data_IF_021924158389
#
_entry.id   IF_021924158389
#
_cell.length_a   1.000
_cell.length_b   1.000
_cell.length_c   1.000
_cell.angle_alpha   90.00
_cell.angle_beta   90.00
_cell.angle_gamma   90.00
#
_symmetry.space_group_name_H-M   'P 1'
#
loop_
_entity.id
_entity.type
_entity.pdbx_description
1 polymer ?
#
# COMPACT_ATOMS: atom_id res chain seq x y z
N UNK A 1 -7.11 -18.28 27.10
CA UNK A 1 -6.72 -16.62 27.11
C UNK A 1 -6.84 -16.67 25.37
N UNK A 2 -7.70 -16.03 24.68
CA UNK A 2 -7.88 -15.13 23.55
C UNK A 2 -6.74 -14.37 23.01
N UNK A 3 -6.18 -14.45 22.07
CA UNK A 3 -5.04 -14.29 21.43
C UNK A 3 -5.48 -12.61 21.25
N UNK A 4 -4.65 -11.67 21.65
CA UNK A 4 -4.83 -10.39 21.52
C UNK A 4 -5.10 -9.75 20.37
N UNK A 5 -6.46 -9.55 19.56
CA UNK A 5 -6.26 -9.00 17.84
C UNK A 5 -5.60 -7.77 17.99
N UNK A 6 -5.01 -7.53 16.59
CA UNK A 6 -4.17 -6.61 16.17
C UNK A 6 -5.63 -5.26 15.72
N UNK A 7 -5.48 -3.73 15.87
CA UNK A 7 -6.29 -3.16 15.26
C UNK A 7 -6.77 -2.62 14.41
N UNK A 8 -7.28 -2.57 13.32
CA UNK A 8 -7.23 -1.95 12.16
C UNK A 8 -8.06 -0.77 11.73
N UNK A 9 -7.57 0.37 11.11
CA UNK A 9 -8.50 0.93 10.51
C UNK A 9 -8.57 1.30 9.10
N UNK A 10 -9.43 1.07 8.05
CA UNK A 10 -9.74 0.85 6.81
C UNK A 10 -9.98 2.25 6.66
N UNK A 11 -9.65 2.30 5.34
CA UNK A 11 -9.91 4.12 4.84
C UNK A 11 -10.04 3.98 2.94
N UNK A 12 -11.36 4.20 2.66
CA UNK A 12 -11.52 3.40 1.76
C UNK A 12 -13.08 4.24 1.25
N UNK A 13 -13.47 5.55 -0.30
CA UNK A 13 -14.16 6.16 0.06
C UNK A 13 -15.55 5.69 -0.80
N UNK A 14 -15.00 4.41 -1.70
CA UNK A 14 -16.12 3.84 -2.29
C UNK A 14 -16.80 2.87 -1.31
N UNK A 15 -18.04 3.24 -1.09
CA UNK A 15 -18.93 2.35 -0.13
C UNK A 15 -18.86 0.78 -0.25
N UNK A 16 -19.44 0.59 -1.25
CA UNK A 16 -18.99 -1.17 -1.74
C UNK A 16 -18.01 -1.32 -1.46
N UNK A 17 -16.77 -1.16 -1.74
CA UNK A 17 -15.64 -1.43 -1.42
C UNK A 17 -15.22 -1.33 -0.18
N UNK A 18 -15.15 -0.19 0.48
CA UNK A 18 -15.04 -0.54 2.08
C UNK A 18 -15.75 -1.35 2.74
N UNK A 19 -17.35 -2.09 2.28
CA UNK A 19 -17.83 -2.95 2.74
C UNK A 19 -17.69 -4.20 2.28
N UNK A 20 -17.22 -4.47 1.26
CA UNK A 20 -16.48 -5.75 0.66
C UNK A 20 -14.84 -6.05 1.50
N UNK A 21 -14.42 -5.10 1.92
CA UNK A 21 -13.14 -4.93 2.44
C UNK A 21 -12.99 -5.20 4.03
N UNK A 22 -14.47 -4.95 4.58
CA UNK A 22 -14.70 -5.81 5.97
C UNK A 22 -15.11 -6.63 6.26
N UNK A 23 -15.91 -6.92 5.37
CA UNK A 23 -16.20 -8.52 5.07
C UNK A 23 -15.26 -9.63 4.88
N UNK A 24 -14.10 -9.06 4.13
CA UNK A 24 -12.72 -9.62 3.98
C UNK A 24 -12.01 -9.57 5.49
N UNK A 25 -11.80 -8.95 6.39
CA UNK A 25 -11.59 -8.87 7.90
C UNK A 25 -12.27 -9.76 8.80
N UNK A 26 -13.56 -9.65 8.41
CA UNK A 26 -14.51 -10.14 9.36
C UNK A 26 -14.56 -11.59 9.49
N UNK A 27 -14.20 -12.71 7.98
CA UNK A 27 -14.08 -13.69 7.50
C UNK A 27 -12.56 -14.99 7.43
N UNK A 28 -11.49 -13.56 6.65
CA UNK A 28 -10.78 -14.19 6.34
C UNK A 28 -9.52 -14.14 7.35
N UNK A 29 -9.74 -12.73 8.32
CA UNK A 29 -8.29 -12.53 8.93
C UNK A 29 -8.83 -12.05 10.52
N UNK A 30 -9.25 -13.18 11.07
CA UNK A 30 -10.09 -13.50 12.48
C UNK A 30 -9.12 -13.27 13.75
N UNK A 31 -7.58 -12.59 13.05
CA UNK A 31 -6.97 -12.02 14.06
C UNK A 31 -6.86 -10.74 14.44
N UNK A 32 -7.70 -9.92 13.41
CA UNK A 32 -7.60 -8.86 12.82
C UNK A 32 -8.82 -8.09 13.86
N UNK A 33 -8.60 -6.68 14.61
CA UNK A 33 -10.54 -6.28 15.02
C UNK A 33 -10.32 -4.90 13.82
N UNK A 34 -11.46 -4.43 13.18
CA UNK A 34 -11.80 -3.05 12.43
C UNK A 34 -12.13 -2.52 13.52
N UNK A 35 -11.53 -1.43 14.44
CA UNK A 35 -12.28 -0.85 14.84
C UNK A 35 -12.26 1.07 14.00
N UNK A 36 -12.30 0.88 13.18
CA UNK A 36 -12.91 2.18 12.43
C UNK A 36 -12.97 2.00 11.10
N UNK A 37 -13.67 2.72 10.40
CA UNK A 37 -13.81 2.93 8.81
C UNK A 37 -13.71 4.44 8.75
N UNK A 38 -13.42 4.60 7.17
CA UNK A 38 -13.13 6.36 6.90
C UNK A 38 -13.34 6.12 5.95
N UNK A 39 -13.85 7.25 4.58
CA UNK A 39 -14.64 7.20 3.83
C UNK A 39 -13.60 8.57 3.43
N UNK A 40 -13.16 9.67 4.35
CA UNK A 40 -12.27 10.84 4.07
C UNK A 40 -11.35 11.04 5.00
N UNK A 41 -10.30 11.99 4.44
CA UNK A 41 -9.43 12.10 5.36
C UNK A 41 -9.36 12.55 6.57
N UNK A 42 -10.59 13.42 6.87
CA UNK A 42 -11.03 14.11 8.17
C UNK A 42 -11.76 13.26 9.01
N UNK A 43 -12.66 11.95 8.60
CA UNK A 43 -12.81 11.09 8.99
C UNK A 43 -11.40 10.20 9.73
N UNK A 44 -10.88 10.03 8.75
CA UNK A 44 -9.34 9.42 9.37
C UNK A 44 -8.83 9.70 10.35
N UNK A 45 -8.57 10.63 10.39
CA UNK A 45 -7.84 11.81 11.57
C UNK A 45 -8.94 11.78 12.81
N UNK A 46 -10.15 11.74 12.50
CA UNK A 46 -10.72 12.04 13.90
C UNK A 46 -10.56 10.67 14.56
N UNK A 47 -11.01 9.15 13.75
CA UNK A 47 -10.89 7.73 14.58
C UNK A 47 -9.26 7.74 15.17
N UNK A 48 -7.91 8.54 14.49
CA UNK A 48 -6.75 8.05 15.45
C UNK A 48 -7.02 9.17 16.50
N UNK A 49 -7.31 9.81 16.38
CA UNK A 49 -7.62 10.70 17.68
C UNK A 49 -8.24 9.96 18.96
N UNK A 50 -9.39 8.87 18.51
CA UNK A 50 -9.97 8.15 19.33
C UNK A 50 -9.38 6.65 19.65
N UNK A 51 -8.64 6.12 18.54
CA UNK A 51 -7.53 5.35 19.12
C UNK A 51 -6.62 4.52 17.96
N UNK A 52 -5.60 4.75 18.38
CA UNK A 52 -4.11 4.41 17.35
C UNK A 52 -4.03 2.81 17.29
N UNK A 53 -3.91 2.32 15.49
CA UNK A 53 -4.46 1.20 15.22
C UNK A 53 -3.39 0.28 14.61
N UNK A 54 -2.75 -0.48 14.80
CA UNK A 54 -1.86 -1.59 14.60
C UNK A 54 -1.66 -1.14 13.16
N UNK A 55 -2.53 -1.67 12.15
CA UNK A 55 -2.68 -1.46 10.89
C UNK A 55 -3.35 -0.67 10.32
N UNK A 56 -3.07 0.29 9.20
CA UNK A 56 -4.00 1.48 8.34
C UNK A 56 -4.05 0.59 7.53
N UNK A 57 -5.30 0.15 6.41
CA UNK A 57 -5.25 0.02 5.32
C UNK A 57 -5.73 1.01 4.29
N UNK A 58 -5.46 1.59 3.49
CA UNK A 58 -5.48 2.65 3.02
C UNK A 58 -5.07 2.59 1.24
N UNK A 59 -7.28 3.09 0.79
CA UNK A 59 -7.03 3.17 -0.75
C UNK A 59 -6.39 4.64 -0.97
N UNK A 60 -5.53 4.78 -2.22
CA UNK A 60 -4.86 5.94 -2.58
C UNK A 60 -5.85 7.06 -3.34
N UNK A 61 -6.63 6.47 -3.70
CA UNK A 61 -7.82 7.15 -4.92
C UNK A 61 -9.02 7.69 -3.96
N UNK A 62 -8.41 8.59 -3.10
CA UNK A 62 -9.05 9.40 -1.81
C UNK A 62 -9.69 10.54 -2.50
N UNK A 63 -11.34 10.65 -2.93
CA UNK A 63 -11.86 11.96 -3.14
C UNK A 63 -11.16 12.07 -4.75
N UNK A 64 -10.72 11.16 -5.39
CA UNK A 64 -10.29 10.97 -6.81
C UNK A 64 -9.05 11.46 -7.08
N UNK A 65 -8.17 11.73 -5.89
CA UNK A 65 -6.89 12.54 -5.83
C UNK A 65 -6.07 10.82 -5.42
N UNK A 66 -4.94 10.63 -5.87
CA UNK A 66 -4.00 10.19 -5.15
C UNK A 66 -2.91 10.50 -4.40
N UNK A 67 -3.14 11.91 -4.43
CA UNK A 67 -2.13 12.99 -3.31
C UNK A 67 -2.72 12.81 -1.91
N UNK A 68 -3.59 12.43 -1.79
CA UNK A 68 -4.75 12.44 -0.05
C UNK A 68 -3.84 11.61 0.16
N UNK A 69 -4.37 10.06 -0.48
CA UNK A 69 -3.48 8.88 0.56
C UNK A 69 -2.14 8.66 0.51
N UNK A 70 -1.39 9.42 -0.63
CA UNK A 70 0.29 9.00 0.07
C UNK A 70 0.63 10.34 1.04
N UNK A 71 -0.13 11.40 1.10
CA UNK A 71 0.36 12.79 2.17
C UNK A 71 -0.45 11.62 3.53
N UNK A 72 -1.32 10.99 3.72
CA UNK A 72 -1.75 10.33 5.08
C UNK A 72 -0.48 9.25 5.12
N UNK A 73 -0.49 8.37 4.62
CA UNK A 73 0.56 7.49 4.54
C UNK A 73 2.15 7.73 5.12
N UNK A 74 2.30 9.75 4.39
CA UNK A 74 3.29 10.16 5.02
C UNK A 74 3.15 10.68 6.37
N UNK A 75 2.34 11.12 6.58
CA UNK A 75 1.72 11.49 7.63
C UNK A 75 1.43 10.58 9.25
N UNK A 76 0.88 9.33 8.56
CA UNK A 76 1.21 8.44 9.44
C UNK A 76 2.69 7.96 10.06
N UNK A 77 3.91 8.08 8.72
CA UNK A 77 4.95 7.06 9.04
C UNK A 77 5.84 8.40 9.80
N UNK A 78 5.27 9.88 10.01
CA UNK A 78 6.28 10.94 11.09
C UNK A 78 5.41 10.95 12.28
N UNK A 79 4.57 10.82 12.58
CA UNK A 79 3.40 10.78 13.78
C UNK A 79 3.70 9.18 14.60
N UNK A 80 3.30 8.56 13.96
CA UNK A 80 3.15 7.24 14.75
C UNK A 80 4.18 6.22 13.72
N UNK A 81 5.26 6.41 14.11
CA UNK A 81 6.14 5.11 13.34
C UNK A 81 5.98 4.02 13.54
N UNK A 82 5.16 3.18 14.73
CA UNK A 82 4.74 1.69 15.09
C UNK A 82 3.55 1.36 14.11
N UNK A 83 2.81 2.68 13.40
CA UNK A 83 1.16 1.93 13.16
C UNK A 83 1.82 2.04 11.29
N UNK A 84 1.36 -0.04 10.71
CA UNK A 84 1.83 -0.36 10.20
C UNK A 84 0.63 0.49 8.64
N UNK A 85 1.03 0.36 7.50
CA UNK A 85 0.68 1.24 6.80
C UNK A 85 0.30 0.01 5.35
N UNK A 86 -0.42 -0.37 4.64
CA UNK A 86 -0.57 -1.51 3.76
C UNK A 86 -1.60 -0.92 3.04
N UNK A 87 -1.38 -0.84 1.63
CA UNK A 87 -2.05 0.29 0.53
C UNK A 87 -2.72 -0.74 -0.61
N UNK A 88 -4.11 -0.55 -0.08
CA UNK A 88 -4.87 -1.67 -0.85
C UNK A 88 -5.79 -0.38 -2.40
N UNK A 89 -5.22 -0.42 -3.28
CA UNK A 89 -5.61 0.44 -4.44
C UNK A 89 -5.84 -0.08 -5.62
N UNK A 90 -7.27 0.36 -6.24
CA UNK A 90 -7.62 0.20 -7.78
C UNK A 90 -6.76 0.62 -8.39
N UNK A 91 -6.09 1.79 -8.54
CA UNK A 91 -5.35 3.08 -8.76
C UNK A 91 -4.67 2.30 -9.81
N UNK A 92 -4.38 2.76 -11.63
CA UNK A 92 -3.15 2.20 -11.72
C UNK A 92 -1.85 3.02 -11.64
N UNK A 93 -1.01 2.56 -10.52
CA UNK A 93 0.69 3.13 -10.28
C UNK A 93 1.46 3.53 -11.54
N UNK A 94 1.46 4.59 -11.77
CA UNK A 94 2.64 4.85 -12.61
C UNK A 94 3.85 4.72 -11.42
N UNK A 95 5.54 5.05 -12.23
CA UNK A 95 6.23 4.69 -11.52
C UNK A 95 6.43 6.10 -10.68
N UNK A 96 6.06 7.11 -11.01
CA UNK A 96 6.36 8.20 -9.89
C UNK A 96 5.53 7.88 -8.83
N UNK A 97 4.17 7.74 -8.89
CA UNK A 97 3.20 7.16 -7.72
C UNK A 97 3.93 5.96 -6.80
N UNK A 98 4.65 4.55 -7.42
CA UNK A 98 5.12 3.62 -6.57
C UNK A 98 6.16 4.35 -6.13
N UNK A 99 7.37 5.12 -6.26
CA UNK A 99 7.87 6.13 -5.43
C UNK A 99 7.39 6.54 -4.53
N UNK A 100 6.63 7.66 -4.56
CA UNK A 100 5.87 8.66 -4.02
C UNK A 100 5.62 7.74 -2.95
N UNK A 101 4.42 6.69 -2.58
CA UNK A 101 4.12 5.44 -1.82
C UNK A 101 5.14 5.17 -0.93
N UNK A 102 6.05 4.13 -1.52
CA UNK A 102 7.41 3.75 -0.84
C UNK A 102 7.51 4.47 0.11
N UNK A 103 8.41 6.21 -0.89
CA UNK A 103 8.87 7.33 0.36
C UNK A 103 7.85 7.62 1.03
N UNK A 104 6.65 7.56 1.18
CA UNK A 104 5.79 8.20 2.27
C UNK A 104 5.61 6.80 3.44
N UNK A 105 6.67 5.85 3.15
CA UNK A 105 6.55 4.59 4.44
C UNK A 105 5.80 3.52 4.19
N UNK A 106 4.96 3.47 3.15
CA UNK A 106 4.09 2.43 2.79
C UNK A 106 4.68 0.90 2.99
N UNK A 107 4.32 0.04 3.84
CA UNK A 107 4.75 -1.16 4.44
C UNK A 107 4.53 -2.59 3.45
N UNK A 108 3.61 -2.26 2.24
CA UNK A 108 3.12 -2.59 1.31
C UNK A 108 2.33 -2.23 0.39
N UNK A 109 1.64 -3.03 -0.69
CA UNK A 109 1.13 -2.32 -1.77
C UNK A 109 0.42 -3.62 -2.87
N UNK A 110 -1.07 -3.53 -2.32
CA UNK A 110 -1.73 -4.92 -3.14
C UNK A 110 -2.91 -4.15 -4.02
N UNK A 111 -2.62 -4.23 -4.96
CA UNK A 111 -3.63 -4.63 -6.37
C UNK A 111 -4.90 -4.90 -6.14
N UNK A 112 -6.42 -4.11 -6.28
CA UNK A 112 -7.33 -4.28 -6.06
C UNK A 112 -7.61 -4.96 -7.70
N UNK A 113 -7.23 -6.09 -8.11
CA UNK A 113 -6.61 -6.30 -9.30
C UNK A 113 -7.31 -7.78 -9.67
N UNK A 114 -8.36 -8.14 -9.10
CA UNK A 114 -8.99 -9.64 -8.83
C UNK A 114 -8.53 -10.31 -8.10
N UNK A 115 -7.41 -10.51 -7.10
CA UNK A 115 -7.02 -10.83 -6.47
C UNK A 115 -7.96 -10.32 -4.92
N UNK A 116 -8.41 -10.84 -3.92
CA UNK A 116 -8.79 -10.46 -2.65
C UNK A 116 -6.86 -9.97 -2.01
N UNK A 117 -7.74 -9.21 -1.07
CA UNK A 117 -6.10 -9.15 0.32
C UNK A 117 -6.33 -10.30 0.59
N UNK A 118 -5.64 -11.02 0.94
CA UNK A 118 -5.42 -12.19 2.08
C UNK A 118 -4.54 -12.18 3.59
N UNK A 119 -4.90 -13.01 4.01
CA UNK A 119 -4.41 -12.92 5.54
C UNK A 119 -3.15 -13.14 5.49
N UNK A 120 -2.18 -13.77 4.35
CA UNK A 120 -1.28 -14.39 4.31
C UNK A 120 -0.26 -12.27 3.88
N UNK A 121 -1.13 -11.46 3.23
CA UNK A 121 -0.53 -10.19 2.94
C UNK A 121 -0.47 -9.47 4.03
N UNK A 122 -1.34 -9.36 4.96
CA UNK A 122 -1.63 -8.79 6.11
C UNK A 122 -0.76 -9.45 7.17
N UNK A 123 -0.94 -10.69 7.64
CA UNK A 123 0.11 -11.01 8.69
C UNK A 123 1.51 -10.78 8.27
N UNK A 124 2.14 -10.72 7.02
CA UNK A 124 3.42 -10.42 6.42
C UNK A 124 3.68 -9.01 7.18
N UNK A 125 3.52 -8.33 6.66
CA UNK A 125 2.83 -6.60 7.32
C UNK A 125 3.25 -6.51 9.03
N UNK A 126 2.04 -7.46 9.55
CA UNK A 126 2.60 -7.06 10.72
C UNK A 126 3.33 -7.80 11.55
N UNK A 127 3.97 -9.04 10.38
CA UNK A 127 5.17 -9.50 11.10
C UNK A 127 6.44 -8.50 11.24
N UNK A 128 5.93 -7.42 10.31
CA UNK A 128 7.15 -6.54 9.93
C UNK A 128 7.83 -6.73 9.03
N UNK A 129 7.38 -7.15 7.97
CA UNK A 129 8.13 -7.63 6.54
C UNK A 129 7.89 -6.32 5.86
N UNK A 130 8.68 -5.84 5.24
CA UNK A 130 8.39 -4.69 4.65
C UNK A 130 8.31 -4.95 2.92
N UNK A 131 8.29 -3.94 2.06
CA UNK A 131 7.81 -4.15 0.86
C UNK A 131 6.65 -5.34 0.17
N UNK A 132 5.86 -5.60 1.03
CA UNK A 132 4.86 -6.43 0.57
C UNK A 132 3.78 -6.21 -0.67
N UNK A 133 4.16 -7.54 -1.67
CA UNK A 133 3.29 -7.03 -3.32
C UNK A 133 2.67 -8.18 -3.54
N UNK A 134 1.45 -8.04 -3.81
CA UNK A 134 0.54 -8.72 -4.71
C UNK A 134 1.37 -9.40 -6.01
N UNK A 135 1.25 -10.59 -6.83
CA UNK A 135 1.70 -10.82 -8.22
C UNK A 135 1.41 -9.66 -9.09
N UNK A 136 0.46 -8.95 -9.40
CA UNK A 136 0.36 -8.19 -10.40
C UNK A 136 1.41 -6.88 -10.01
N UNK A 137 1.64 -6.57 -8.81
CA UNK A 137 2.66 -5.22 -9.28
C UNK A 137 4.34 -6.05 -8.73
N UNK A 138 4.82 -7.41 -8.57
CA UNK A 138 5.64 -7.82 -9.00
C UNK A 138 6.27 -8.08 -10.39
N UNK A 139 4.71 -8.28 -11.14
CA UNK A 139 5.13 -8.50 -12.95
C UNK A 139 5.99 -7.15 -12.78
N UNK A 140 4.64 -5.86 -12.85
CA UNK A 140 5.78 -4.74 -13.06
C UNK A 140 6.85 -4.54 -12.35
N UNK A 141 7.19 -4.66 -11.34
CA UNK A 141 8.36 -4.43 -11.23
C UNK A 141 9.76 -5.07 -12.30
N UNK A 142 9.07 -6.73 -12.14
CA UNK A 142 10.23 -7.25 -13.14
C UNK A 142 10.41 -6.51 -14.33
N UNK A 143 9.05 -6.23 -15.19
CA UNK A 143 9.18 -5.72 -16.42
C UNK A 143 10.00 -4.20 -16.40
N UNK A 144 9.91 -3.91 -15.44
CA UNK A 144 10.85 -2.46 -15.45
C UNK A 144 12.19 -2.96 -15.29
N UNK A 145 12.72 -3.47 -14.42
CA UNK A 145 13.99 -3.99 -13.74
C UNK A 145 14.71 -4.52 -15.48
N UNK A 146 13.76 -5.84 -16.42
CA UNK A 146 14.29 -5.92 -17.55
C UNK A 146 14.47 -4.67 -18.56
N UNK A 147 13.61 -3.52 -18.31
CA UNK A 147 13.49 -2.61 -19.50
C UNK A 147 14.69 -1.44 -19.41
N UNK A 148 15.31 -1.15 -17.76
CA UNK A 148 16.20 -0.30 -17.47
C UNK A 148 17.36 -1.32 -17.73
N UNK A 149 17.77 -2.56 -17.52
CA UNK A 149 18.81 -3.34 -17.48
C UNK A 149 19.12 -3.41 -19.01
N UNK A 150 18.80 -3.09 -20.26
CA UNK A 150 18.38 -3.62 -21.67
C UNK A 150 18.34 -1.83 -22.25
N UNK A 151 17.89 -1.05 -21.45
CA UNK A 151 18.96 0.46 -22.15
C UNK A 151 20.23 1.00 -21.61
N UNK A 152 20.54 0.53 -20.34
CA UNK A 152 21.95 0.85 -20.00
C UNK A 152 22.99 -0.10 -20.46
N UNK A 153 22.78 -1.03 -21.29
CA UNK A 153 23.08 -1.98 -22.07
C UNK A 153 23.43 -1.03 -23.61
N UNK A 154 22.55 -0.92 -23.82
CA UNK A 154 23.03 0.28 -24.79
C UNK A 154 23.49 1.34 -24.76
N UNK A 155 23.09 2.25 -24.01
CA UNK A 155 24.05 3.09 -23.71
C UNK A 155 25.43 2.40 -23.74
N UNK A 156 25.62 1.88 -23.17
CA UNK A 156 27.54 1.43 -22.92
C UNK A 156 27.96 1.13 -24.04
N UNK A 157 27.02 0.00 -25.20
CA UNK A 157 27.36 -0.16 -26.98
C UNK A 157 27.51 0.73 -27.23
N UNK A 158 26.90 2.19 -27.44
CA UNK A 158 26.82 3.54 -28.27
C UNK A 158 27.76 4.40 -27.74
N UNK A 159 28.12 4.11 -26.43
CA UNK A 159 29.14 5.45 -25.60
C UNK A 159 30.71 4.49 -26.29
N UNK A 160 30.64 3.54 -26.30
CA UNK A 160 32.06 3.01 -27.03
C UNK A 160 32.47 3.46 -28.79
N UNK A 161 31.37 3.89 -29.67
CA UNK A 161 31.91 3.96 -30.75
C UNK A 161 31.98 5.62 -31.28
N UNK A 162 32.33 6.41 -29.99
CA UNK A 162 32.23 7.71 -30.18
C UNK A 162 33.50 8.14 -30.01
N UNK A 163 34.43 7.29 -29.81
CA UNK A 163 35.87 7.89 -28.86
C UNK A 163 36.80 7.00 -30.48
N UNK A 164 37.05 7.12 -31.70
CA UNK A 164 37.37 6.69 -32.84
C UNK A 164 37.27 7.98 -33.74
N UNK A 165 38.10 8.83 -33.25
CA UNK A 165 39.06 9.93 -34.56
C UNK A 165 38.92 11.08 -33.45
#
# INVERSE_FOLDING_TARGET
MEAKKFKVIIVEDVKLELKGTEEIFRHEIPDAEVIGTAMTEQEFWSLMETGVPDLVLLDLGLGGSTTIGVDICRNIFKRYPDVHVLIFTGEILNEKLWVDVLEAGADGIILKTGELLTKTDVQAVMDGKKLVFNYPILEKIVERFKTSVRNDTKRQVWGTERNVY
#
